data_IF_312338533234
#
_entry.id   IF_312338533234
#
_cell.length_a   1.000
_cell.length_b   1.000
_cell.length_c   1.000
_cell.angle_alpha   90.00
_cell.angle_beta   90.00
_cell.angle_gamma   90.00
#
_symmetry.space_group_name_H-M   'P 1'
#
loop_
_entity.id
_entity.type
_entity.pdbx_description
1 polymer ?
#
# COMPACT_ATOMS: atom_id res chain seq x y z
N UNK A 1 17.09 -19.66 -10.77
CA UNK A 1 17.66 -18.22 -11.19
C UNK A 1 16.65 -17.24 -10.93
N UNK A 2 15.09 -17.59 -11.38
CA UNK A 2 14.53 -16.54 -11.50
C UNK A 2 13.79 -15.98 -10.53
N UNK A 3 13.25 -17.15 -9.49
CA UNK A 3 12.85 -16.89 -7.95
C UNK A 3 13.52 -15.97 -7.34
N UNK A 4 14.85 -15.94 -7.28
CA UNK A 4 15.80 -14.70 -6.79
C UNK A 4 15.15 -13.44 -7.18
N UNK A 5 15.30 -12.77 -8.65
CA UNK A 5 15.23 -12.06 -9.21
C UNK A 5 14.33 -11.22 -8.71
N UNK A 6 12.88 -12.11 -8.49
CA UNK A 6 11.48 -12.02 -8.08
C UNK A 6 11.82 -11.02 -6.70
N UNK A 7 12.05 -11.52 -5.70
CA UNK A 7 12.60 -11.34 -4.27
C UNK A 7 12.95 -9.87 -4.46
N UNK A 8 14.40 -9.50 -5.16
CA UNK A 8 15.22 -8.34 -5.40
C UNK A 8 13.72 -7.35 -5.59
N UNK A 9 13.67 -7.85 -7.13
CA UNK A 9 11.61 -6.93 -7.37
C UNK A 9 11.06 -6.62 -6.81
N UNK A 10 10.57 -7.48 -5.88
CA UNK A 10 9.62 -7.05 -4.59
C UNK A 10 9.96 -6.35 -2.93
N UNK A 11 11.57 -5.50 -3.13
CA UNK A 11 11.95 -5.48 -2.02
C UNK A 11 12.02 -4.08 -1.90
N UNK A 12 11.05 -3.36 -0.79
CA UNK A 12 11.02 -1.55 -0.98
C UNK A 12 12.59 -0.99 -0.48
N UNK A 13 13.39 -1.70 -0.54
CA UNK A 13 14.74 -1.10 -0.61
C UNK A 13 15.26 -1.16 -1.84
N UNK A 14 14.18 -1.75 -2.99
CA UNK A 14 14.92 -1.44 -4.18
C UNK A 14 15.05 -0.59 -4.54
N UNK A 15 15.79 0.66 -5.46
CA UNK A 15 15.62 1.86 -5.69
C UNK A 15 15.40 2.16 -7.24
N UNK A 16 14.40 1.76 -7.28
CA UNK A 16 13.35 2.43 -8.06
C UNK A 16 12.86 3.91 -8.44
N UNK A 17 13.04 4.37 -7.40
CA UNK A 17 12.19 5.70 -7.16
C UNK A 17 11.02 5.26 -5.90
N UNK A 18 10.69 6.58 -5.08
CA UNK A 18 9.54 6.45 -4.25
C UNK A 18 8.24 5.31 -4.38
N UNK A 19 7.90 4.45 -3.15
CA UNK A 19 6.86 3.95 -3.10
C UNK A 19 5.68 4.29 -3.87
N UNK A 20 4.93 3.98 -4.85
CA UNK A 20 4.07 4.76 -5.80
C UNK A 20 2.82 5.32 -4.84
N UNK A 21 2.95 6.45 -4.14
CA UNK A 21 2.24 7.36 -3.57
C UNK A 21 1.15 6.04 -1.93
N UNK A 22 0.92 7.51 -1.25
CA UNK A 22 0.33 6.62 0.02
C UNK A 22 -0.98 6.06 -0.56
N UNK A 23 -1.24 5.78 -1.31
CA UNK A 23 -2.69 5.39 -2.11
C UNK A 23 -4.13 5.64 -1.20
N UNK A 24 -3.61 6.56 -1.23
CA UNK A 24 -5.01 7.85 -0.32
C UNK A 24 -5.11 7.34 0.81
N UNK A 25 -4.20 6.40 1.30
CA UNK A 25 -4.33 6.17 3.32
C UNK A 25 -4.10 7.68 3.44
N UNK A 26 -3.22 8.67 2.83
CA UNK A 26 -3.56 9.80 4.04
C UNK A 26 -4.63 11.15 4.23
N UNK A 27 -5.18 10.56 3.00
CA UNK A 27 -6.35 11.62 2.75
C UNK A 27 -7.63 10.88 3.74
N UNK A 28 -7.48 9.53 3.90
CA UNK A 28 -8.51 8.81 4.82
C UNK A 28 -8.23 9.08 5.91
N UNK A 29 -7.12 8.93 6.37
CA UNK A 29 -6.68 9.53 7.76
C UNK A 29 -6.87 11.18 8.30
N UNK A 30 -6.96 12.01 7.13
CA UNK A 30 -7.44 13.11 7.20
C UNK A 30 -8.79 13.48 7.38
N UNK A 31 -9.90 12.12 6.51
CA UNK A 31 -11.20 12.20 6.52
C UNK A 31 -11.25 12.11 8.08
N UNK A 32 -10.42 11.09 9.19
CA UNK A 32 -11.41 10.20 9.86
C UNK A 32 -11.14 8.67 10.23
N UNK A 33 -11.66 8.29 8.74
CA UNK A 33 -11.86 6.95 8.32
C UNK A 33 -10.60 5.99 8.80
N UNK A 34 -9.16 6.14 9.06
CA UNK A 34 -8.29 5.47 9.25
C UNK A 34 -7.47 6.25 11.00
N UNK A 35 -7.96 5.90 12.01
CA UNK A 35 -7.87 6.00 13.27
C UNK A 35 -6.76 4.95 14.21
N UNK A 36 -6.01 4.17 13.48
CA UNK A 36 -5.36 2.80 13.78
C UNK A 36 -5.24 1.82 12.84
N UNK A 37 -4.49 0.81 13.41
CA UNK A 37 -4.27 -0.44 12.77
C UNK A 37 -5.29 -1.22 12.62
N UNK A 38 -6.11 -1.60 12.91
CA UNK A 38 -7.87 -1.96 12.49
C UNK A 38 -8.37 -1.36 12.05
N UNK A 39 -8.55 -0.18 11.54
CA UNK A 39 -9.34 0.81 10.56
C UNK A 39 -8.35 0.61 9.13
N UNK A 40 -6.88 0.77 9.82
CA UNK A 40 -6.07 0.55 7.86
C UNK A 40 -6.02 -0.66 7.79
N UNK A 41 -6.37 -1.85 8.67
CA UNK A 41 -6.63 -3.14 7.78
C UNK A 41 -7.49 -3.32 6.98
N UNK A 42 -8.72 -2.63 7.36
CA UNK A 42 -9.96 -2.86 6.86
C UNK A 42 -9.91 -2.04 5.33
N UNK A 43 -9.31 -0.77 5.55
CA UNK A 43 -8.87 0.34 4.57
C UNK A 43 -8.27 -0.64 2.96
N UNK A 44 -7.54 -1.21 4.02
CA UNK A 44 -6.49 -1.58 2.59
C UNK A 44 -7.13 -3.22 2.26
N UNK A 45 -7.98 -3.72 2.92
CA UNK A 45 -8.57 -5.09 2.51
C UNK A 45 -9.70 -4.97 1.40
N UNK A 46 -10.26 -3.47 1.85
CA UNK A 46 -10.90 -2.53 0.89
C UNK A 46 -10.36 -2.42 -0.80
N UNK A 47 -9.68 -1.55 -0.14
CA UNK A 47 -8.88 -1.24 -1.88
C UNK A 47 -8.27 -2.41 -2.66
N UNK A 48 -8.23 -3.82 -2.29
CA UNK A 48 -7.72 -4.93 -2.65
C UNK A 48 -8.73 -5.48 -3.40
N UNK A 49 -10.47 -4.83 -2.93
CA UNK A 49 -11.75 -5.50 -3.70
C UNK A 49 -11.94 -4.23 -4.59
N UNK A 50 -11.49 -3.03 -4.64
CA UNK A 50 -11.77 -1.53 -5.66
C UNK A 50 -10.76 -1.99 -6.47
N UNK A 51 -9.90 -2.37 -6.80
CA UNK A 51 -8.53 -2.09 -7.15
C UNK A 51 -7.56 -0.88 -7.17
N UNK A 52 -8.20 -0.43 -5.98
CA UNK A 52 -7.29 1.50 -5.72
C UNK A 52 -7.47 2.19 -5.80
N UNK A 53 -9.19 1.87 -6.27
CA UNK A 53 -9.99 3.34 -6.39
C UNK A 53 -10.31 4.20 -4.91
N UNK A 54 -9.73 5.37 -4.82
CA UNK A 54 -9.88 6.29 -4.12
C UNK A 54 -11.34 7.14 -3.99
#
# INVERSE_FOLDING_TARGET
>A
MTRAALLVLADGRFPAGGHAHSGGAEAAVKAGRITGAASLEEFCRGRLHTGGKV
#
